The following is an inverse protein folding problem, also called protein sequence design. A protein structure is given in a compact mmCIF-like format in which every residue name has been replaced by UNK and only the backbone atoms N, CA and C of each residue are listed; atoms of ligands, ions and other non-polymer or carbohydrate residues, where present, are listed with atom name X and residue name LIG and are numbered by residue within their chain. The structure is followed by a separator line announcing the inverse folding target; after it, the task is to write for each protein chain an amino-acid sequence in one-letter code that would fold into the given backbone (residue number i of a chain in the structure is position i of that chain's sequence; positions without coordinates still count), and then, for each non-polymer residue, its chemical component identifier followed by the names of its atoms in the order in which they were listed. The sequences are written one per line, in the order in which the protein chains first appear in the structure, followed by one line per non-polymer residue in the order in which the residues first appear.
data_IF_753568041239
#
_entry.id   IF_753568041239
#
_cell.length_a   1.000
_cell.length_b   1.000
_cell.length_c   1.000
_cell.angle_alpha   90.00
_cell.angle_beta   90.00
_cell.angle_gamma   90.00
#
_symmetry.space_group_name_H-M   'P 1'
#
loop_
_entity.id
_entity.type
_entity.pdbx_description
1 polymer ?
#
# COMPACT_ATOMS: atom_id res chain seq x y z
N UNK A 1 3.22 -24.91 6.60
CA UNK A 1 2.78 -24.27 7.18
C UNK A 1 3.25 -22.67 6.95
N UNK A 2 2.11 -22.04 5.87
CA UNK A 2 2.41 -20.79 5.77
C UNK A 2 2.44 -19.81 7.06
N UNK A 3 3.60 -19.82 7.00
CA UNK A 3 3.82 -18.03 8.23
C UNK A 3 3.09 -17.26 7.86
N UNK A 4 2.01 -16.64 8.81
CA UNK A 4 1.81 -15.34 8.13
C UNK A 4 2.88 -14.18 8.46
N UNK A 5 3.68 -13.94 7.75
CA UNK A 5 4.60 -13.00 7.39
C UNK A 5 4.40 -11.65 7.76
N UNK A 6 2.99 -11.07 8.52
CA UNK A 6 2.27 -10.25 9.02
C UNK A 6 2.58 -9.83 10.48
N UNK A 7 3.28 -11.56 11.19
CA UNK A 7 2.58 -11.35 12.55
C UNK A 7 1.74 -10.95 13.11
N UNK A 8 0.64 -10.87 12.60
CA UNK A 8 -0.82 -10.54 13.35
C UNK A 8 -0.98 -9.13 12.79
N UNK A 9 -0.04 -8.53 12.15
CA UNK A 9 -0.15 -7.04 12.06
C UNK A 9 -1.15 -6.66 10.61
N UNK A 10 -1.77 -5.89 10.97
CA UNK A 10 -2.70 -5.04 9.98
C UNK A 10 -2.43 -5.03 8.51
N UNK A 11 -2.94 -5.03 7.36
CA UNK A 11 -2.12 -4.19 6.02
C UNK A 11 -2.07 -2.85 6.22
N UNK A 12 -2.92 -2.02 7.02
CA UNK A 12 -2.94 -0.95 7.40
C UNK A 12 -2.54 -0.41 8.68
N UNK A 13 -0.89 -0.25 9.21
CA UNK A 13 -0.19 -0.18 10.67
C UNK A 13 -0.83 1.12 11.22
N UNK A 14 -1.17 1.02 12.81
CA UNK A 14 -1.47 1.98 13.86
C UNK A 14 -1.22 3.16 13.14
N UNK A 15 -0.22 3.34 13.36
CA UNK A 15 0.63 4.88 12.69
C UNK A 15 1.15 4.56 11.12
N UNK A 16 0.50 4.77 10.11
CA UNK A 16 0.37 4.73 9.07
C UNK A 16 2.19 6.35 8.37
N UNK A 17 1.71 7.27 9.33
CA UNK A 17 2.68 8.08 9.32
C UNK A 17 3.94 8.32 9.19
N UNK A 18 4.64 6.24 10.08
CA UNK A 18 5.74 6.52 10.42
C UNK A 18 6.13 5.75 9.22
N UNK A 19 5.88 5.01 8.36
CA UNK A 19 5.98 4.66 7.01
C UNK A 19 6.38 5.23 5.75
N UNK A 20 5.48 6.60 5.86
CA UNK A 20 5.55 7.33 5.01
C UNK A 20 6.15 8.49 5.29
N UNK A 21 6.63 9.33 4.10
CA UNK A 21 7.69 10.58 3.98
C UNK A 21 5.95 12.02 4.18
N UNK A 22 6.63 13.14 4.23
CA UNK A 22 5.85 14.46 4.26
C UNK A 22 4.67 14.17 2.56
N UNK A 23 5.91 14.17 1.62
CA UNK A 23 5.15 14.25 0.49
C UNK A 23 4.11 13.48 0.23
N UNK A 24 4.40 12.10 0.95
CA UNK A 24 3.43 11.04 0.80
C UNK A 24 2.20 11.44 1.64
N UNK A 25 2.57 12.02 3.03
CA UNK A 25 1.42 12.70 3.86
C UNK A 25 0.36 13.67 2.90
N UNK A 26 0.96 14.07 2.40
CA UNK A 26 0.84 15.43 1.38
C UNK A 26 0.02 14.83 0.47
N UNK A 27 0.05 13.80 -0.30
CA UNK A 27 -0.38 13.02 -1.25
C UNK A 27 -1.78 12.44 -0.73
N UNK A 28 -1.73 11.79 -0.02
CA UNK A 28 -2.95 10.93 0.95
C UNK A 28 -4.06 11.88 1.15
N UNK A 29 -3.81 13.19 2.04
CA UNK A 29 -4.30 14.06 1.71
C UNK A 29 -5.36 14.59 0.83
N UNK A 30 -4.38 15.04 -0.56
CA UNK A 30 -5.05 15.19 -1.93
C UNK A 30 -5.90 14.08 -2.03
N UNK A 31 -5.45 12.99 -2.56
CA UNK A 31 -5.82 12.11 -3.13
C UNK A 31 -7.30 11.19 -2.39
N UNK A 32 -6.92 11.69 -1.01
CA UNK A 32 -8.66 11.43 -0.49
C UNK A 32 -9.46 11.75 -0.52
N UNK A 33 -9.45 13.08 -1.11
CA UNK A 33 -10.75 14.05 -1.28
C UNK A 33 -11.11 13.65 -2.67
N UNK A 34 -10.41 12.74 -3.42
CA UNK A 34 -10.88 12.33 -5.16
C UNK A 34 -11.25 11.06 -4.74
N UNK A 35 -11.40 10.69 -3.60
CA UNK A 35 -11.96 9.00 -3.42
C UNK A 35 -10.97 8.10 -3.52
N UNK A 36 -9.76 8.25 -3.10
CA UNK A 36 -8.63 7.13 -3.12
C UNK A 36 -8.82 6.76 -1.61
N UNK A 37 -8.38 5.47 -1.29
CA UNK A 37 -8.27 5.08 -0.08
C UNK A 37 -6.57 4.34 0.36
N UNK A 38 -6.03 4.98 1.25
CA UNK A 38 -4.96 3.64 1.62
C UNK A 38 -5.23 2.37 1.97
N UNK A 39 -5.03 1.79 1.91
CA UNK A 39 -5.02 0.17 1.57
C UNK A 39 -4.48 -0.79 2.14
N UNK A 40 -2.97 -0.61 1.81
CA UNK A 40 -1.70 -1.29 2.33
C UNK A 40 -0.54 -0.67 2.70
N UNK A 41 0.35 -0.34 3.52
CA UNK A 41 1.56 -0.45 3.63
C UNK A 41 2.61 -1.61 3.66
N UNK A 42 3.15 -1.63 2.66
CA UNK A 42 3.99 -3.29 2.47
C UNK A 42 5.56 -2.84 3.16
N UNK A 43 5.44 -3.43 4.40
CA UNK A 43 6.79 -2.78 4.72
C UNK A 43 7.85 -4.44 4.56
N UNK A 44 8.83 -4.59 3.65
CA UNK A 44 9.72 -5.59 3.62
C UNK A 44 10.20 -5.07 4.95
N UNK A 45 11.19 -6.08 5.27
CA UNK A 45 12.31 -6.12 6.51
C UNK A 45 13.89 -6.06 5.55
N UNK A 46 13.68 -5.38 4.53
CA UNK A 46 14.73 -5.54 3.92
C UNK A 46 14.76 -4.50 2.61
N UNK A 47 13.60 -3.52 2.23
CA UNK A 47 13.58 -2.56 1.47
C UNK A 47 13.10 -1.65 2.10
N UNK A 48 12.38 -0.85 0.83
CA UNK A 48 11.56 0.38 1.35
C UNK A 48 9.96 -0.05 1.12
N UNK A 49 9.64 0.61 1.89
CA UNK A 49 7.86 0.61 2.33
C UNK A 49 6.91 1.27 1.37
N UNK A 50 6.28 0.06 0.70
CA UNK A 50 5.73 -0.02 -0.31
C UNK A 50 4.12 0.72 0.18
N UNK A 51 3.60 2.04 -0.32
CA UNK A 51 1.72 2.21 0.05
C UNK A 51 1.30 2.28 -0.97
N UNK A 52 0.39 1.40 -0.88
CA UNK A 52 -0.82 1.28 -1.88
C UNK A 52 -2.33 2.13 -1.65
N UNK A 53 -2.81 2.33 -2.67
CA UNK A 53 -4.12 3.15 -2.76
C UNK A 53 -4.92 2.37 -3.44
N UNK A 54 -6.29 2.11 -2.91
CA UNK A 54 -7.67 2.02 -3.96
C UNK A 54 -8.65 2.96 -4.37
N UNK A 55 -8.98 3.27 -5.57
CA UNK A 55 -9.72 3.79 -6.07
C UNK A 55 -11.51 3.70 -5.49
N UNK A 56 -12.10 4.10 -4.35
CA UNK A 56 -13.44 3.66 -4.43
C UNK A 56 -14.98 3.64 -5.58
N UNK A 57 -14.32 4.01 -6.51
CA UNK A 57 -15.13 4.32 -7.66
C UNK A 57 -14.69 3.47 -8.60
N UNK A 58 -13.86 3.38 -9.27
CA UNK A 58 -13.00 2.57 -10.40
C UNK A 58 -12.28 1.53 -10.29
N UNK A 59 -12.69 0.77 -8.86
CA UNK A 59 -12.04 -0.35 -8.76
C UNK A 59 -10.60 -0.31 -9.01
N UNK A 60 -9.85 1.06 -9.50
CA UNK A 60 -8.44 0.88 -9.18
C UNK A 60 -7.52 0.74 -8.80
N UNK A 61 -5.93 0.38 -8.66
CA UNK A 61 -5.10 0.18 -7.67
C UNK A 61 -3.93 1.00 -7.82
N UNK A 62 -3.25 2.07 -7.17
CA UNK A 62 -2.11 2.65 -7.30
C UNK A 62 -1.12 2.68 -6.31
N UNK A 63 -0.21 2.79 -6.35
CA UNK A 63 1.08 2.88 -5.98
C UNK A 63 1.86 4.26 -5.73
N UNK A 64 1.47 4.94 -4.38
CA UNK A 64 1.92 6.53 -3.83
C UNK A 64 3.44 6.07 -3.70
N UNK A 65 4.08 6.85 -5.02
CA UNK A 65 5.65 7.30 -4.57
C UNK A 65 6.09 7.71 -3.68
N UNK A 66 7.60 7.57 -3.39
CA UNK A 66 8.36 8.45 -2.46
C UNK A 66 7.77 10.10 -2.92
N UNK A 67 7.60 10.71 -3.35
CA UNK A 67 7.24 12.06 -4.33
C UNK A 67 6.31 12.45 -4.31
N UNK A 68 5.35 11.89 -3.43
CA UNK A 68 3.66 12.10 -3.11
C UNK A 68 2.75 11.75 -4.54
N UNK A 69 3.39 11.06 -5.91
CA UNK A 69 2.86 11.07 -7.01
C UNK A 69 2.04 9.38 -6.66
N UNK A 70 0.92 9.30 -7.48
CA UNK A 70 -0.06 7.99 -7.30
C UNK A 70 0.27 7.63 -9.04
N UNK A 71 0.59 6.63 -8.77
CA UNK A 71 1.10 6.08 -10.02
C UNK A 71 -0.23 4.33 -9.89
N UNK A 72 -1.16 5.04 -10.92
CA UNK A 72 -2.58 3.50 -11.07
C UNK A 72 -2.14 2.72 -12.18
N UNK A 73 -2.19 1.67 -12.48
CA UNK A 73 -1.80 0.61 -12.82
C UNK A 73 -0.36 -0.03 -13.00
N UNK A 74 0.24 0.17 -11.52
CA UNK A 74 1.71 -0.62 -11.77
C UNK A 74 1.73 -1.85 -11.73
N UNK A 75 2.86 -2.35 -12.55
CA UNK A 75 3.20 -3.78 -12.18
C UNK A 75 2.92 -4.64 -11.07
N UNK A 76 1.72 -4.17 -10.11
CA UNK A 76 2.15 -5.51 -8.57
C UNK A 76 1.85 -6.40 -9.03
N UNK A 77 3.15 -7.38 -8.89
CA UNK A 77 3.20 -8.58 -8.59
C UNK A 77 2.54 -8.95 -7.40
N UNK A 78 1.31 -9.62 -7.52
CA UNK A 78 0.19 -10.64 -6.37
C UNK A 78 0.81 -11.60 -5.83
N UNK A 79 1.88 -12.15 -4.98
CA UNK A 79 2.36 -13.29 -4.79
C UNK A 79 1.15 -14.45 -5.12
N UNK A 80 0.96 -15.10 -5.64
CA UNK A 80 0.24 -16.26 -6.02
C UNK A 80 0.53 -17.46 -4.73
N UNK A 81 -0.77 -17.53 -4.44
CA UNK A 81 -0.22 -18.50 -3.13
C UNK A 81 0.05 -19.79 -3.63
N UNK A 82 1.14 -20.32 -3.64
CA UNK A 82 0.88 -21.97 -3.83
C UNK A 82 0.32 -22.91 -3.35
N UNK A 83 -0.76 -23.29 -4.47
CA UNK A 83 -1.76 -24.83 -3.27
C UNK A 83 -0.65 -25.45 -3.80
N UNK A 84 -0.08 -26.15 -2.85
CA UNK A 84 0.77 -27.28 -2.57
C UNK A 84 -0.53 -28.64 -2.89
N UNK A 85 -0.66 -29.33 -3.66
CA UNK A 85 -1.00 -30.76 -3.50
C UNK A 85 -0.79 -32.12 -2.72
#
# INVERSE_FOLDING_TARGET
MHEDKRLGKGPIPISPERYINEKQVDGLSILKKFGWKLICIRRPSDGTSTTLMKNGQAKEIGILGEDGILRVNPEIRIRQSRKHK
#
